data_IF_091993923685
#
_entry.id   IF_091993923685
#
_cell.length_a   1.000
_cell.length_b   1.000
_cell.length_c   1.000
_cell.angle_alpha   90.00
_cell.angle_beta   90.00
_cell.angle_gamma   90.00
#
_symmetry.space_group_name_H-M   'P 1'
#
loop_
_entity.id
_entity.type
_entity.pdbx_description
1 polymer ?
#
# COMPACT_ATOMS: atom_id res chain seq x y z
N UNK A 1 -15.46 32.56 -15.73
CA UNK A 1 -15.49 32.08 -14.36
C UNK A 1 -14.32 30.75 -14.28
N UNK A 2 -13.65 30.42 -13.65
CA UNK A 2 -12.20 28.97 -13.69
C UNK A 2 -13.29 27.83 -14.35
N UNK A 3 -12.50 27.58 -15.19
CA UNK A 3 -13.14 25.96 -15.55
C UNK A 3 -12.54 25.36 -14.59
N UNK A 4 -13.46 24.12 -14.24
CA UNK A 4 -13.58 23.02 -13.43
C UNK A 4 -12.64 22.11 -13.50
N UNK A 5 -11.53 21.99 -12.73
CA UNK A 5 -10.42 20.96 -12.59
C UNK A 5 -10.98 19.30 -13.15
N UNK A 6 -11.88 19.48 -12.48
CA UNK A 6 -12.96 18.31 -12.77
C UNK A 6 -13.32 17.88 -13.90
N UNK A 7 -13.73 19.06 -14.84
CA UNK A 7 -13.89 18.85 -16.87
C UNK A 7 -12.92 18.39 -17.23
N UNK A 8 -11.72 18.89 -16.70
CA UNK A 8 -10.50 18.72 -17.24
C UNK A 8 -10.20 17.02 -16.95
N UNK A 9 -10.10 16.75 -15.83
CA UNK A 9 -9.84 15.73 -15.61
C UNK A 9 -10.82 14.07 -16.04
N UNK A 10 -11.85 14.84 -16.50
CA UNK A 10 -12.82 14.19 -17.07
C UNK A 10 -12.50 14.05 -18.41
N UNK A 11 -12.47 14.75 -19.54
CA UNK A 11 -11.77 14.97 -20.53
C UNK A 11 -10.58 14.00 -21.08
N UNK A 12 -9.97 14.14 -20.05
CA UNK A 12 -8.20 13.51 -20.15
C UNK A 12 -8.53 11.70 -19.81
N UNK A 13 -9.51 11.48 -18.83
CA UNK A 13 -10.07 10.28 -18.66
C UNK A 13 -10.59 9.57 -20.27
N UNK A 14 -11.51 10.49 -20.45
CA UNK A 14 -11.89 9.97 -22.13
C UNK A 14 -11.14 9.99 -23.34
N UNK A 15 -9.87 11.07 -22.85
CA UNK A 15 -9.23 11.00 -24.09
C UNK A 15 -8.30 10.21 -24.33
N UNK A 16 -7.94 9.19 -22.53
CA UNK A 16 -7.08 8.47 -22.72
C UNK A 16 -7.73 6.99 -22.92
N UNK A 17 -9.00 6.59 -22.66
CA UNK A 17 -10.02 5.72 -23.09
C UNK A 17 -10.26 5.42 -24.42
N UNK A 18 -10.08 6.51 -24.91
CA UNK A 18 -10.63 6.71 -26.47
C UNK A 18 -8.95 6.41 -27.27
N UNK A 19 -7.74 6.16 -26.76
CA UNK A 19 -7.07 6.44 -26.85
C UNK A 19 -6.49 4.59 -27.28
N UNK A 20 -7.10 4.36 -26.06
CA UNK A 20 -6.45 2.75 -25.67
C UNK A 20 -6.96 1.91 -27.26
N UNK A 21 -7.98 2.04 -27.81
CA UNK A 21 -8.63 1.25 -28.80
C UNK A 21 -8.05 1.78 -30.06
N UNK A 22 -6.76 2.41 -30.27
CA UNK A 22 -6.06 3.22 -31.13
C UNK A 22 -4.18 2.10 -31.15
N UNK A 23 -4.30 1.59 -29.84
CA UNK A 23 -2.95 1.11 -29.99
C UNK A 23 -2.62 -0.44 -29.51
N UNK A 24 -2.36 -1.09 -30.17
CA UNK A 24 -1.80 -2.11 -30.50
C UNK A 24 -1.06 -2.89 -29.37
N UNK A 25 -0.05 -2.27 -29.30
CA UNK A 25 0.98 -2.35 -28.35
C UNK A 25 0.47 -2.15 -26.89
N UNK A 26 -0.72 -1.10 -26.77
CA UNK A 26 -0.72 -0.88 -25.22
C UNK A 26 -2.34 -2.17 -24.86
N UNK A 27 -2.65 -3.01 -25.73
CA UNK A 27 -3.69 -3.76 -26.29
C UNK A 27 -3.06 -5.43 -26.33
N UNK A 28 -2.25 -5.37 -26.38
CA UNK A 28 -0.91 -6.67 -26.34
C UNK A 28 -0.42 -6.52 -24.83
N UNK A 29 -0.42 -5.99 -24.42
CA UNK A 29 -0.04 -5.25 -23.10
C UNK A 29 -0.36 -6.01 -22.54
N UNK A 30 -1.71 -5.62 -22.25
CA UNK A 30 -2.85 -6.08 -21.20
C UNK A 30 -3.12 -7.26 -21.33
N UNK A 31 -2.91 -8.22 -22.83
CA UNK A 31 -3.36 -9.68 -22.83
C UNK A 31 -2.66 -10.31 -22.23
N UNK A 32 -1.27 -9.87 -22.53
CA UNK A 32 0.45 -10.45 -21.81
C UNK A 32 -0.19 -10.46 -20.61
N UNK A 33 -0.76 -9.63 -19.96
CA UNK A 33 -0.94 -9.46 -18.39
C UNK A 33 -2.08 -10.41 -18.17
N UNK A 34 -3.21 -11.33 -18.94
CA UNK A 34 -4.60 -12.01 -18.17
C UNK A 34 -5.18 -10.79 -18.00
N UNK A 35 -5.31 -9.56 -17.97
CA UNK A 35 -6.09 -8.42 -17.77
C UNK A 35 -7.55 -8.58 -18.74
N UNK A 36 -8.86 -9.10 -18.13
CA UNK A 36 -9.91 -9.08 -19.03
C UNK A 36 -10.39 -7.50 -19.15
N UNK A 37 -11.28 -7.39 -19.99
CA UNK A 37 -11.75 -6.48 -20.70
C UNK A 37 -12.76 -5.69 -19.56
N UNK A 38 -13.27 -6.50 -19.25
CA UNK A 38 -14.23 -5.97 -18.38
C UNK A 38 -13.62 -4.97 -16.98
N UNK A 39 -12.43 -5.75 -16.79
CA UNK A 39 -11.57 -4.82 -15.65
C UNK A 39 -10.74 -3.83 -16.19
N UNK A 40 -10.58 -3.62 -17.32
CA UNK A 40 -9.98 -2.20 -18.08
C UNK A 40 -11.68 -1.43 -17.95
N UNK A 41 -12.88 -1.80 -18.39
CA UNK A 41 -13.47 -1.16 -18.35
C UNK A 41 -14.26 -0.77 -17.23
N UNK A 42 -14.28 -1.25 -16.46
CA UNK A 42 -14.27 -1.11 -14.54
C UNK A 42 -13.24 -0.14 -13.90
N UNK A 43 -12.10 -0.19 -14.52
CA UNK A 43 -10.84 0.51 -13.34
C UNK A 43 -10.87 1.76 -14.63
N UNK A 44 -11.47 2.08 -15.63
CA UNK A 44 -11.22 2.97 -16.67
C UNK A 44 -9.64 3.32 -17.51
N UNK A 45 -9.37 1.88 -17.59
CA UNK A 45 -7.67 1.44 -18.15
C UNK A 45 -7.92 2.48 -19.32
N UNK A 46 -6.52 3.65 -19.88
CA UNK A 46 -6.71 4.23 -21.28
C UNK A 46 -4.96 3.79 -21.18
N UNK A 47 -4.70 4.84 -22.36
CA UNK A 47 -3.45 4.74 -22.66
C UNK A 47 -2.94 6.61 -23.62
N UNK A 48 -1.93 6.92 -23.07
CA UNK A 48 -1.70 8.21 -23.23
C UNK A 48 -0.38 7.60 -24.42
N UNK A 49 -1.00 8.52 -25.79
CA UNK A 49 -0.14 8.37 -26.80
C UNK A 49 1.40 8.47 -26.58
N UNK A 50 1.95 8.31 -27.49
CA UNK A 50 3.39 8.58 -27.80
C UNK A 50 3.85 9.74 -28.51
N UNK A 51 2.92 11.39 -27.98
CA UNK A 51 2.89 12.63 -28.39
C UNK A 51 3.52 13.24 -27.71
N UNK A 52 3.68 14.42 -27.72
CA UNK A 52 4.36 15.63 -27.51
C UNK A 52 2.92 16.60 -26.42
N UNK A 53 1.83 16.51 -27.59
CA UNK A 53 0.76 17.55 -27.44
C UNK A 53 -0.42 16.43 -27.89
N UNK A 54 -0.63 15.92 -27.49
CA UNK A 54 -1.74 14.90 -27.86
C UNK A 54 -3.40 15.16 -27.33
N UNK A 55 -3.08 15.54 -25.65
CA UNK A 55 -4.21 15.62 -24.87
C UNK A 55 -4.37 17.12 -24.85
N UNK A 56 -3.20 18.01 -25.01
CA UNK A 56 -3.00 19.35 -24.47
C UNK A 56 -3.42 20.08 -25.96
N UNK A 57 -3.66 19.47 -27.11
CA UNK A 57 -4.05 20.35 -27.87
C UNK A 57 -5.92 20.26 -28.27
N UNK A 58 -6.36 19.48 -27.02
CA UNK A 58 -7.48 19.10 -27.16
C UNK A 58 -8.24 20.20 -26.30
N UNK A 59 -7.58 20.82 -25.51
CA UNK A 59 -7.83 21.54 -24.61
C UNK A 59 -7.80 23.12 -24.91
N UNK A 60 -8.84 23.89 -24.55
CA UNK A 60 -8.73 25.74 -24.50
C UNK A 60 -7.88 25.98 -23.88
N UNK A 61 -7.82 27.21 -24.03
CA UNK A 61 -6.69 28.26 -22.97
C UNK A 61 -6.86 28.11 -21.40
N UNK A 62 -8.32 28.09 -20.92
CA UNK A 62 -8.90 28.06 -19.64
C UNK A 62 -8.67 26.80 -18.82
N UNK A 63 -8.39 25.59 -20.05
CA UNK A 63 -8.82 24.21 -19.71
C UNK A 63 -7.47 24.15 -19.99
N UNK A 64 -6.40 24.65 -20.85
CA UNK A 64 -4.98 24.44 -20.53
C UNK A 64 -4.35 24.75 -19.08
N UNK A 65 -5.02 25.94 -18.63
CA UNK A 65 -4.53 27.23 -17.12
C UNK A 65 -5.18 25.86 -16.08
N UNK A 66 -6.26 25.11 -16.08
CA UNK A 66 -6.13 24.07 -14.90
C UNK A 66 -5.78 22.80 -15.17
N UNK A 67 -5.50 22.43 -16.26
CA UNK A 67 -4.57 21.07 -16.42
C UNK A 67 -3.20 21.40 -16.07
N UNK A 68 -2.56 22.46 -16.39
CA UNK A 68 -1.38 23.19 -15.91
C UNK A 68 -1.64 22.77 -14.12
N UNK A 69 -2.41 23.36 -13.44
CA UNK A 69 -2.14 23.31 -11.80
C UNK A 69 -2.57 22.23 -11.56
N UNK A 70 -3.12 21.37 -12.23
CA UNK A 70 -3.21 19.77 -11.62
C UNK A 70 -1.84 18.50 -12.09
N UNK A 71 -1.10 19.69 -13.37
CA UNK A 71 -0.12 18.89 -13.23
C UNK A 71 -0.54 17.69 -14.69
N UNK A 72 -1.86 17.45 -15.46
CA UNK A 72 -1.67 16.99 -16.05
C UNK A 72 -1.20 17.24 -17.63
N UNK A 73 -0.72 18.51 -17.90
CA UNK A 73 0.34 18.99 -18.81
C UNK A 73 1.24 19.58 -17.55
N UNK A 74 2.50 20.41 -18.40
CA UNK A 74 3.59 21.15 -18.01
C UNK A 74 4.22 21.64 -19.46
N UNK A 75 4.89 22.80 -18.64
CA UNK A 75 5.22 23.95 -19.77
C UNK A 75 6.69 24.05 -19.64
N UNK A 76 7.46 24.45 -20.79
CA UNK A 76 8.43 24.43 -20.66
C UNK A 76 9.19 24.99 -21.86
N UNK A 77 10.17 26.23 -22.04
CA UNK A 77 10.34 26.82 -23.47
C UNK A 77 9.23 27.76 -23.84
N UNK A 78 8.19 27.94 -23.06
CA UNK A 78 6.97 28.99 -23.39
C UNK A 78 5.80 27.79 -24.28
N UNK A 79 6.53 26.30 -24.47
CA UNK A 79 5.46 25.19 -24.72
C UNK A 79 4.93 24.60 -23.90
N UNK A 80 3.72 23.86 -24.17
CA UNK A 80 2.96 23.16 -23.25
C UNK A 80 2.82 21.54 -23.93
N UNK A 81 3.02 20.57 -23.31
CA UNK A 81 3.27 19.49 -23.49
C UNK A 81 2.65 18.31 -22.49
N UNK A 82 1.95 17.21 -22.90
CA UNK A 82 1.32 16.45 -21.95
C UNK A 82 2.13 15.76 -20.88
N UNK A 83 1.78 15.74 -19.52
CA UNK A 83 2.67 14.89 -18.66
C UNK A 83 2.65 13.57 -18.80
N UNK A 84 2.04 12.52 -19.37
CA UNK A 84 1.71 11.70 -19.36
C UNK A 84 1.91 11.21 -21.30
N UNK A 85 2.87 10.06 -20.96
CA UNK A 85 3.44 9.93 -22.73
C UNK A 85 3.97 7.94 -22.46
N UNK A 86 2.97 7.65 -24.06
CA UNK A 86 4.03 5.99 -24.07
C UNK A 86 3.16 5.27 -22.90
N UNK A 87 2.06 5.28 -22.36
CA UNK A 87 1.94 4.58 -20.70
C UNK A 87 0.56 4.37 -20.98
N UNK A 88 0.51 3.16 -20.33
CA UNK A 88 -0.97 3.02 -19.49
C UNK A 88 -1.28 3.50 -18.25
N UNK A 89 -2.53 3.98 -18.58
CA UNK A 89 -3.39 4.59 -17.75
C UNK A 89 -4.16 4.67 -17.02
N UNK A 90 -3.76 4.68 -15.29
CA UNK A 90 -5.04 4.15 -14.50
C UNK A 90 -5.56 4.89 -13.60
N UNK A 91 -6.69 5.45 -14.19
CA UNK A 91 -7.15 6.46 -13.21
C UNK A 91 -7.29 6.44 -12.04
N UNK A 92 -7.21 7.69 -11.24
CA UNK A 92 -7.02 7.31 -10.19
C UNK A 92 -8.58 7.84 -9.62
N UNK A 93 -9.23 7.33 -8.42
CA UNK A 93 -10.49 8.07 -8.03
C UNK A 93 -10.88 8.09 -6.44
N UNK A 94 -11.15 9.26 -6.44
CA UNK A 94 -12.01 9.56 -4.74
C UNK A 94 -12.87 8.68 -4.38
N UNK A 95 -13.14 8.73 -2.81
CA UNK A 95 -14.29 7.59 -2.76
C UNK A 95 -15.66 7.72 -3.33
N UNK A 96 -16.46 8.67 -4.27
CA UNK A 96 -17.13 9.23 -4.76
C UNK A 96 -17.31 8.68 -6.48
N UNK A 97 -16.09 7.91 -6.83
CA UNK A 97 -15.68 7.39 -8.01
C UNK A 97 -15.63 8.71 -9.45
N UNK A 98 -15.15 9.91 -8.64
CA UNK A 98 -14.11 11.37 -9.25
C UNK A 98 -13.15 10.93 -9.83
N UNK A 99 -12.56 11.08 -10.43
CA UNK A 99 -11.28 10.72 -11.58
C UNK A 99 -10.69 12.13 -10.40
N UNK A 100 -9.45 11.98 -9.91
CA UNK A 100 -8.82 13.09 -9.53
C UNK A 100 -7.30 13.41 -9.56
N UNK A 101 -6.30 11.92 -10.26
CA UNK A 101 -5.44 12.13 -10.96
C UNK A 101 -5.43 10.58 -11.85
N UNK A 102 -3.78 10.38 -12.43
CA UNK A 102 -4.11 9.24 -13.12
C UNK A 102 -2.55 8.49 -12.37
N UNK A 103 -2.92 7.38 -12.47
CA UNK A 103 -1.38 6.11 -12.61
C UNK A 103 -0.73 5.85 -14.04
N UNK A 104 0.39 6.31 -14.66
CA UNK A 104 0.97 5.72 -15.69
C UNK A 104 1.92 4.44 -15.32
N UNK A 105 1.99 3.58 -16.28
CA UNK A 105 2.96 2.88 -16.32
C UNK A 105 3.36 2.80 -17.99
N UNK A 106 4.76 3.00 -18.06
CA UNK A 106 5.66 2.62 -19.17
C UNK A 106 4.96 1.13 -19.83
N UNK A 107 4.66 1.53 -21.36
CA UNK A 107 5.09 0.12 -22.31
C UNK A 107 6.37 -0.86 -22.33
N UNK A 108 7.33 0.60 -22.23
CA UNK A 108 8.80 0.09 -22.69
C UNK A 108 9.29 0.33 -21.35
N UNK A 109 11.20 0.40 -21.89
CA UNK A 109 11.79 0.95 -20.66
C UNK A 109 12.38 2.21 -19.95
N UNK A 110 11.29 2.95 -20.38
CA UNK A 110 11.22 3.97 -19.94
C UNK A 110 11.61 4.60 -18.33
N UNK A 111 12.01 5.50 -18.45
CA UNK A 111 12.25 5.69 -16.45
C UNK A 111 11.30 6.79 -16.26
N UNK A 112 10.47 6.92 -15.13
CA UNK A 112 10.32 6.16 -14.19
C UNK A 112 9.22 5.00 -14.88
N UNK A 113 9.48 3.85 -14.63
CA UNK A 113 8.11 2.74 -14.56
C UNK A 113 7.00 3.02 -14.44
N UNK A 114 6.51 3.76 -13.25
CA UNK A 114 5.24 4.04 -12.88
C UNK A 114 5.57 5.51 -12.44
N UNK A 115 4.74 6.64 -13.13
CA UNK A 115 4.00 7.80 -13.02
C UNK A 115 3.13 8.22 -12.50
N UNK A 116 3.31 8.68 -11.36
CA UNK A 116 1.49 9.36 -10.56
C UNK A 116 1.51 10.88 -10.79
N UNK A 117 0.10 11.05 -11.14
CA UNK A 117 0.21 13.03 -11.18
C UNK A 117 0.77 13.47 -9.98
N UNK A 118 1.48 14.51 -9.81
CA UNK A 118 1.77 15.27 -8.62
C UNK A 118 0.70 15.47 -8.24
N UNK A 119 0.89 16.12 -6.54
CA UNK A 119 0.22 16.75 -4.98
C UNK A 119 -0.70 17.98 -6.16
N UNK A 120 -1.90 17.85 -5.64
CA UNK A 120 -2.06 19.15 -6.31
C UNK A 120 -3.95 18.92 -5.27
N UNK A 121 -4.89 20.48 -4.84
CA UNK A 121 -5.37 20.53 -4.35
C UNK A 121 -7.03 19.28 -4.69
N UNK A 122 -7.09 18.60 -5.40
CA UNK A 122 -7.55 17.68 -5.84
C UNK A 122 -7.57 16.11 -5.86
N UNK A 123 -5.85 16.77 -5.74
CA UNK A 123 -5.00 15.17 -5.40
C UNK A 123 -3.95 15.01 -4.54
N UNK A 124 -4.54 14.26 -3.31
CA UNK A 124 -3.10 13.61 -2.86
C UNK A 124 -2.86 12.47 -2.36
N UNK A 125 -1.31 11.91 -2.67
CA UNK A 125 -1.10 10.62 -2.64
C UNK A 125 -1.73 9.94 -0.84
N UNK A 126 -1.50 11.02 -0.19
CA UNK A 126 -1.42 10.18 1.75
C UNK A 126 -3.25 10.33 1.70
N UNK A 127 -3.88 10.86 0.83
CA UNK A 127 -5.66 11.01 1.51
C UNK A 127 -6.42 9.82 0.29
N UNK A 128 -5.81 9.37 -0.79
CA UNK A 128 -5.96 8.20 -1.25
C UNK A 128 -5.71 6.98 -1.54
N UNK A 129 -6.59 6.31 -1.77
CA UNK A 129 -6.31 4.53 -2.32
C UNK A 129 -7.08 3.75 -3.35
N UNK A 130 -6.47 4.01 -4.41
CA UNK A 130 -6.83 3.37 -5.52
C UNK A 130 -7.75 1.93 -5.37
N UNK A 131 -8.95 2.24 -6.17
CA UNK A 131 -10.23 0.89 -6.12
C UNK A 131 -10.71 0.97 -5.17
N UNK A 132 -10.26 2.31 -3.97
CA UNK A 132 -11.80 1.68 -2.60
C UNK A 132 -13.30 2.23 -2.95
N UNK A 133 -13.56 3.24 -4.39
CA UNK A 133 -14.89 3.24 -4.64
C UNK A 133 -15.39 2.22 -5.10
N UNK A 134 -14.88 1.06 -5.85
CA UNK A 134 -15.24 -0.25 -6.34
C UNK A 134 -15.04 -1.02 -5.03
N UNK A 135 -13.90 -1.33 -4.27
CA UNK A 135 -14.22 -2.06 -3.37
C UNK A 135 -15.06 -1.64 -2.38
N UNK A 136 -15.57 -0.37 -1.67
CA UNK A 136 -16.77 -0.23 -1.30
C UNK A 136 -18.51 -0.69 -1.84
N UNK A 137 -18.36 0.00 -2.90
CA UNK A 137 -19.60 -0.71 -3.65
C UNK A 137 -19.81 -2.08 -3.84
N UNK A 138 -18.26 -3.09 -3.37
CA UNK A 138 -18.84 -4.19 -3.75
C UNK A 138 -19.25 -5.41 -2.21
N UNK A 139 -19.72 -4.57 -1.24
CA UNK A 139 -20.13 -4.27 0.07
C UNK A 139 -19.29 -5.02 0.96
N UNK A 140 -17.92 -5.27 0.27
CA UNK A 140 -17.19 -6.07 1.13
C UNK A 140 -16.98 -5.64 2.19
N UNK A 141 -16.69 -6.26 3.96
CA UNK A 141 -16.28 -5.57 4.61
C UNK A 141 -14.80 -5.87 5.14
N UNK A 142 -14.22 -6.83 4.59
CA UNK A 142 -12.97 -6.99 4.34
C UNK A 142 -11.70 -6.64 3.36
N UNK A 143 -11.34 -5.15 3.55
CA UNK A 143 -10.49 -5.00 2.88
C UNK A 143 -9.36 -5.68 2.41
N UNK A 144 -8.20 -5.42 1.36
CA UNK A 144 -7.21 -6.18 1.19
C UNK A 144 -6.03 -4.50 0.71
N UNK A 145 -5.15 -4.54 1.43
CA UNK A 145 -4.32 -3.04 1.00
C UNK A 145 -3.40 -3.80 0.50
N UNK A 146 -3.08 -2.95 -0.89
CA UNK A 146 -1.64 -3.47 -1.62
C UNK A 146 -0.84 -2.40 -1.78
N UNK A 147 0.57 -2.42 -2.33
CA UNK A 147 1.49 -1.15 -2.91
C UNK A 147 1.19 -0.51 -4.00
N UNK A 148 0.15 -1.43 -5.05
CA UNK A 148 0.58 -0.84 -6.61
C UNK A 148 -0.80 -1.23 -7.40
N UNK A 149 -1.17 -0.14 -7.57
CA UNK A 149 -2.54 -0.25 -8.26
C UNK A 149 -2.81 -1.57 -9.27
N UNK A 150 -1.30 -1.83 -9.92
CA UNK A 150 -1.46 -2.63 -10.89
C UNK A 150 -1.93 -4.25 -10.27
N UNK A 151 -1.41 -4.17 -8.86
CA UNK A 151 -1.38 -5.27 -8.17
C UNK A 151 -3.53 -5.73 -7.97
N UNK A 152 -3.90 -4.13 -7.66
CA UNK A 152 -5.22 -4.59 -7.54
C UNK A 152 -6.18 -4.50 -8.60
N UNK A 153 -5.44 -4.64 -10.11
CA UNK A 153 -6.02 -4.64 -11.12
C UNK A 153 -5.82 -6.46 -11.30
N UNK A 154 -4.82 -6.48 -11.31
CA UNK A 154 -4.28 -7.92 -10.94
C UNK A 154 -5.30 -8.89 -10.18
N UNK A 155 -5.52 -8.73 -9.22
CA UNK A 155 -6.46 -9.53 -8.41
C UNK A 155 -8.01 -9.31 -8.54
N UNK A 156 -8.54 -8.40 -9.22
CA UNK A 156 -9.73 -7.93 -9.76
C UNK A 156 -9.67 -9.05 -10.89
N UNK A 157 -8.63 -9.19 -11.70
CA UNK A 157 -8.70 -9.84 -13.16
C UNK A 157 -9.02 -11.35 -13.06
N UNK A 158 -8.89 -11.70 -11.21
CA UNK A 158 -9.19 -13.52 -10.55
C UNK A 158 -10.46 -13.02 -9.64
N UNK A 159 -11.19 -11.97 -9.76
CA UNK A 159 -12.54 -11.97 -9.29
C UNK A 159 -12.38 -11.73 -7.78
N UNK A 160 -11.38 -11.29 -7.39
CA UNK A 160 -11.27 -11.01 -5.86
C UNK A 160 -11.41 -9.26 -6.06
N UNK A 161 -12.34 -8.63 -5.30
CA UNK A 161 -13.00 -7.56 -5.20
C UNK A 161 -12.63 -6.49 -4.33
N UNK A 162 -11.81 -6.65 -3.47
CA UNK A 162 -11.72 -6.43 -1.96
C UNK A 162 -10.56 -5.35 -1.97
N UNK A 163 -9.32 -6.11 -3.19
CA UNK A 163 -8.17 -5.10 -2.54
C UNK A 163 -7.84 -3.22 -3.24
N UNK A 164 -7.39 -2.61 -2.76
CA UNK A 164 -7.01 -1.17 -2.97
C UNK A 164 -5.92 -0.97 -2.55
N UNK A 165 -5.16 0.03 -2.95
CA UNK A 165 -3.69 0.21 -2.83
C UNK A 165 -3.23 1.99 -2.56
N UNK A 166 -2.20 2.25 -2.30
CA UNK A 166 -1.31 3.28 -2.10
C UNK A 166 -0.96 3.60 -3.12
N UNK A 167 -0.21 4.75 -3.57
CA UNK A 167 -0.20 5.52 -4.88
C UNK A 167 1.56 5.61 -4.64
N UNK A 168 2.69 4.48 -4.50
CA UNK A 168 3.87 4.89 -4.44
C UNK A 168 4.20 5.82 -2.96
N UNK A 169 3.30 5.52 -1.93
CA UNK A 169 3.19 6.45 -0.84
C UNK A 169 3.16 4.96 0.16
N UNK A 170 4.02 5.46 1.30
CA UNK A 170 3.74 4.38 2.73
C UNK A 170 1.85 4.57 3.26
N UNK A 171 1.43 3.84 3.82
CA UNK A 171 0.16 4.13 4.29
C UNK A 171 -0.01 4.74 5.46
N UNK A 172 -1.14 5.85 5.19
CA UNK A 172 -0.60 7.02 6.16
C UNK A 172 -2.13 6.79 7.01
N UNK A 173 -1.98 7.83 7.98
CA UNK A 173 -3.31 7.94 9.28
C UNK A 173 -4.63 8.36 8.42
N UNK A 174 -4.19 9.38 7.52
CA UNK A 174 -5.43 9.62 6.59
C UNK A 174 -6.12 8.84 5.98
N UNK A 175 -5.04 7.53 5.17
CA UNK A 175 -5.68 6.80 4.72
C UNK A 175 -6.47 5.65 5.79
N UNK A 176 -6.36 5.75 6.91
CA UNK A 176 -6.87 4.88 8.09
C UNK A 176 -7.88 5.52 8.02
N UNK A 177 -8.20 6.95 8.37
CA UNK A 177 -9.32 7.85 8.40
C UNK A 177 -10.27 7.16 7.40
N UNK A 178 -9.78 7.17 6.15
CA UNK A 178 -10.54 7.26 4.62
C UNK A 178 -11.33 5.65 4.77
N UNK A 179 -10.34 4.79 5.35
CA UNK A 179 -10.89 3.27 5.61
C UNK A 179 -12.08 3.06 6.62
N UNK A 180 -11.95 3.74 7.55
CA UNK A 180 -13.01 3.71 8.89
C UNK A 180 -14.37 4.30 8.59
N UNK A 181 -14.25 5.79 7.74
CA UNK A 181 -15.26 6.59 7.35
C UNK A 181 -16.04 5.85 6.18
N UNK A 182 -15.28 4.63 5.58
CA UNK A 182 -15.90 3.71 4.51
C UNK A 182 -16.45 2.44 4.44
N UNK A 183 -17.23 2.19 6.22
CA UNK A 183 -17.50 0.99 6.87
C UNK A 183 -16.92 -0.05 6.57
N UNK A 184 -15.54 -0.23 6.97
CA UNK A 184 -14.51 -1.00 6.83
C UNK A 184 -14.48 -1.85 8.13
N UNK A 185 -14.71 -3.48 8.33
CA UNK A 185 -14.57 -3.97 9.67
C UNK A 185 -13.08 -4.36 9.85
N UNK A 186 -12.63 -4.76 8.69
CA UNK A 186 -11.42 -6.10 8.38
C UNK A 186 -10.56 -5.26 7.43
N UNK A 187 -9.64 -4.69 7.83
CA UNK A 187 -8.34 -4.40 7.02
C UNK A 187 -6.82 -5.53 7.27
N UNK A 188 -6.58 -6.17 5.60
CA UNK A 188 -5.56 -6.89 5.96
C UNK A 188 -4.21 -6.28 4.58
N UNK A 189 -3.17 -5.94 5.39
CA UNK A 189 -2.00 -5.32 4.39
C UNK A 189 -1.60 -6.43 3.98
N UNK A 190 -1.49 -6.64 2.13
CA UNK A 190 -0.39 -7.30 1.76
C UNK A 190 0.84 -6.86 0.95
N UNK A 191 1.77 -7.80 1.46
CA UNK A 191 2.92 -7.07 1.71
C UNK A 191 3.80 -7.80 0.69
N UNK A 192 5.14 -7.22 -0.60
CA UNK A 192 5.86 -7.90 -0.98
C UNK A 192 6.58 -8.84 -0.09
N UNK A 193 7.45 -9.85 -0.79
CA UNK A 193 7.93 -10.99 -0.38
C UNK A 193 9.05 -10.41 -0.33
N UNK A 194 9.72 -9.02 -0.41
CA UNK A 194 10.67 -8.58 -0.11
C UNK A 194 11.23 -7.85 1.12
N UNK A 195 12.50 -7.05 0.78
CA UNK A 195 12.84 -6.13 2.32
C UNK A 195 11.77 -4.51 2.20
N UNK A 196 11.45 -4.56 1.01
CA UNK A 196 10.53 -3.27 0.58
C UNK A 196 9.11 -3.60 1.75
N UNK A 197 8.71 -4.44 1.32
CA UNK A 197 7.40 -4.88 1.67
C UNK A 197 7.69 -5.39 3.21
N UNK A 198 8.55 -5.39 4.08
CA UNK A 198 8.97 -5.59 5.11
C UNK A 198 9.04 -4.41 5.95
N UNK A 199 9.84 -3.25 5.27
CA UNK A 199 10.06 -2.03 5.54
C UNK A 199 8.78 -0.95 5.79
N UNK A 200 7.59 -1.31 5.09
CA UNK A 200 6.44 -0.80 4.51
C UNK A 200 5.36 -1.42 5.67
N UNK A 201 5.45 -2.80 5.98
CA UNK A 201 5.02 -3.29 7.05
C UNK A 201 5.36 -2.25 8.57
N UNK A 202 6.51 -2.12 8.64
CA UNK A 202 6.73 -1.19 10.06
C UNK A 202 6.00 0.03 9.95
N UNK A 203 6.15 0.74 8.73
CA UNK A 203 5.55 1.85 8.48
C UNK A 203 3.52 1.78 8.35
N UNK A 204 3.31 0.73 8.32
CA UNK A 204 1.92 0.92 8.55
C UNK A 204 1.96 0.68 10.12
N UNK A 205 2.81 0.22 10.83
CA UNK A 205 2.18 -0.10 12.20
C UNK A 205 1.34 1.51 12.76
N UNK A 206 1.87 2.75 12.38
CA UNK A 206 1.57 4.24 12.79
C UNK A 206 0.00 4.07 12.80
N UNK A 207 -0.24 3.36 11.69
CA UNK A 207 -1.79 3.49 10.96
C UNK A 207 -2.68 2.81 11.79
N UNK A 208 -1.82 1.25 12.09
CA UNK A 208 -2.76 0.26 12.70
C UNK A 208 -3.30 0.92 13.90
N UNK A 209 -2.75 1.54 14.65
CA UNK A 209 -3.59 2.24 16.11
C UNK A 209 -4.59 3.19 15.92
N UNK A 210 -4.59 3.65 14.87
CA UNK A 210 -5.95 4.78 14.29
C UNK A 210 -6.61 3.60 13.93
N UNK A 211 -7.10 2.63 13.27
CA UNK A 211 -7.41 1.70 12.41
C UNK A 211 -7.79 0.93 13.94
N UNK A 212 -7.64 0.73 14.85
CA UNK A 212 -7.61 0.45 16.01
C UNK A 212 -8.70 1.14 16.80
N UNK A 213 -8.26 2.11 17.06
CA UNK A 213 -9.30 2.91 17.59
C UNK A 213 -10.84 3.34 17.03
N UNK A 214 -10.65 3.10 15.65
CA UNK A 214 -11.89 3.58 14.74
C UNK A 214 -12.67 1.61 14.52
N UNK A 215 -12.36 0.95 15.63
CA UNK A 215 -12.87 0.00 15.88
C UNK A 215 -12.56 -1.14 14.82
N UNK A 216 -11.62 -1.70 13.96
CA UNK A 216 -11.16 -2.05 12.44
C UNK A 216 -10.33 -2.85 13.30
N UNK A 217 -10.78 -4.67 12.25
CA UNK A 217 -9.68 -5.41 12.70
C UNK A 217 -8.67 -5.34 12.22
N UNK A 218 -6.93 -5.30 12.21
CA UNK A 218 -6.12 -5.38 11.15
C UNK A 218 -5.27 -6.17 11.45
N UNK A 219 -4.68 -6.94 10.45
CA UNK A 219 -3.78 -7.96 10.09
C UNK A 219 -3.19 -7.92 8.67
N UNK A 220 -1.85 -8.65 8.98
CA UNK A 220 -0.95 -8.70 7.60
C UNK A 220 -1.14 -9.74 7.13
N UNK A 221 -0.65 -9.95 5.73
CA UNK A 221 -0.18 -11.49 4.84
C UNK A 221 1.26 -10.77 4.00
N UNK A 222 2.29 -11.69 4.34
CA UNK A 222 3.95 -11.11 3.75
C UNK A 222 3.38 -12.34 2.54
N UNK A 223 3.73 -11.71 1.00
CA UNK A 223 3.97 -13.26 0.06
C UNK A 223 5.13 -13.75 0.20
N UNK A 224 5.37 -14.82 -0.39
CA UNK A 224 6.78 -15.95 -0.83
C UNK A 224 7.52 -14.85 -1.22
N UNK A 225 8.77 -15.36 -0.88
CA UNK A 225 10.05 -14.17 -1.75
C UNK A 225 9.86 -14.19 -2.92
N UNK A 226 10.06 -12.59 -3.31
CA UNK A 226 10.18 -12.42 -4.72
C UNK A 226 8.69 -12.72 -5.36
N UNK A 227 7.74 -12.58 -4.97
CA UNK A 227 6.07 -11.98 -5.29
C UNK A 227 5.58 -10.95 -5.25
N UNK A 228 4.80 -10.61 -5.67
CA UNK A 228 3.79 -9.35 -5.84
C UNK A 228 2.31 -10.01 -5.76
N UNK A 229 1.33 -9.55 -5.20
CA UNK A 229 0.35 -9.73 -5.59
C UNK A 229 -0.18 -10.49 -7.34
N UNK A 230 0.09 -9.59 -7.89
CA UNK A 230 -0.23 -9.77 -9.46
C UNK A 230 0.23 -11.29 -9.58
N UNK A 231 1.54 -11.43 -9.68
CA UNK A 231 2.35 -12.74 -9.79
C UNK A 231 1.71 -13.76 -9.26
N UNK A 232 1.63 -13.69 -8.15
CA UNK A 232 0.92 -14.79 -7.03
C UNK A 232 -0.24 -15.31 -7.77
N UNK A 233 -1.30 -14.16 -7.89
CA UNK A 233 -2.41 -14.60 -8.16
C UNK A 233 -2.48 -15.36 -10.29
N UNK A 234 -1.65 -14.17 -10.54
CA UNK A 234 -1.59 -14.96 -11.75
C UNK A 234 -0.69 -16.72 -12.40
N UNK A 235 0.43 -16.80 -11.37
CA UNK A 235 1.08 -18.16 -11.12
C UNK A 235 0.27 -19.40 -11.18
N UNK A 236 -0.95 -18.35 -9.65
CA UNK A 236 -1.29 -19.80 -8.83
C UNK A 236 -3.02 -19.70 -9.11
N UNK A 237 -3.67 -19.27 -9.39
CA UNK A 237 -5.13 -19.01 -9.16
C UNK A 237 -5.94 -18.49 -8.04
N UNK A 238 -7.03 -18.23 -7.98
CA UNK A 238 -7.61 -17.16 -6.82
C UNK A 238 -7.68 -18.11 -5.64
N UNK A 239 -8.02 -19.64 -6.14
CA UNK A 239 -8.14 -20.24 -5.02
C UNK A 239 -7.31 -20.81 -3.59
N UNK A 240 -5.87 -21.09 -4.55
CA UNK A 240 -4.71 -20.81 -3.79
C UNK A 240 -4.17 -19.64 -3.57
N UNK A 241 -4.50 -18.40 -4.10
CA UNK A 241 -4.47 -16.71 -2.64
C UNK A 241 -5.01 -17.20 -2.02
N UNK A 242 -6.55 -17.89 -2.10
CA UNK A 242 -7.35 -17.68 -1.21
C UNK A 242 -6.97 -18.37 0.18
N UNK A 243 -6.38 -19.76 -0.11
CA UNK A 243 -6.29 -20.41 1.12
C UNK A 243 -4.69 -19.92 1.42
N UNK A 244 -3.79 -19.36 0.81
CA UNK A 244 -2.69 -18.56 1.26
C UNK A 244 -2.69 -17.53 1.97
N UNK A 245 -3.78 -16.92 1.99
CA UNK A 245 -4.28 -15.33 2.61
C UNK A 245 -4.77 -16.14 4.13
N UNK A 246 -5.90 -17.06 3.64
CA UNK A 246 -6.26 -17.72 5.27
C UNK A 246 -5.44 -17.91 5.95
N UNK A 247 -4.22 -19.35 5.23
CA UNK A 247 -3.21 -19.64 6.74
C UNK A 247 -2.18 -18.59 6.94
N UNK A 248 -2.06 -17.57 6.39
CA UNK A 248 -0.96 -16.59 6.03
C UNK A 248 -1.47 -15.82 7.17
N UNK A 249 -2.57 -15.22 7.16
CA UNK A 249 -3.01 -13.79 7.76
C UNK A 249 -2.08 -14.14 9.42
N UNK A 250 -1.56 -12.92 9.67
CA UNK A 250 -1.45 -12.95 11.05
C UNK A 250 -2.19 -11.37 11.96
N UNK A 251 -2.67 -11.69 12.66
CA UNK A 251 -3.69 -10.56 13.82
C UNK A 251 -2.18 -9.34 14.00
N UNK A 252 -2.53 -8.32 14.29
CA UNK A 252 -2.11 -7.33 15.13
C UNK A 252 -0.89 -7.88 15.86
N UNK A 253 -1.08 -8.54 16.73
CA UNK A 253 0.14 -9.23 17.80
C UNK A 253 1.25 -10.66 16.96
N UNK A 254 -0.03 -11.08 16.00
CA UNK A 254 0.99 -12.36 15.59
C UNK A 254 2.40 -11.00 14.37
N UNK A 255 1.45 -9.73 14.07
CA UNK A 255 2.73 -9.34 12.91
C UNK A 255 3.91 -9.00 13.92
N UNK A 256 3.75 -8.31 14.84
CA UNK A 256 4.67 -7.58 15.67
C UNK A 256 5.63 -8.44 16.24
N UNK A 257 5.22 -9.89 16.45
CA UNK A 257 6.35 -10.58 17.15
C UNK A 257 7.23 -11.27 15.19
N UNK A 258 6.21 -11.73 14.44
CA UNK A 258 7.03 -11.38 12.92
C UNK A 258 8.18 -10.98 12.51
N UNK A 259 8.05 -8.96 12.95
CA UNK A 259 8.62 -8.46 12.46
C UNK A 259 9.66 -8.62 13.55
N UNK A 260 9.41 -8.77 14.70
CA UNK A 260 10.35 -8.55 15.60
C UNK A 260 11.60 -10.26 15.17
N UNK A 261 10.88 -10.94 14.99
CA UNK A 261 11.90 -12.35 14.24
C UNK A 261 12.15 -11.92 13.24
N UNK A 262 12.03 -11.40 12.14
CA UNK A 262 12.96 -10.76 10.70
C UNK A 262 13.91 -10.04 11.15
N UNK A 263 13.34 -8.93 12.17
CA UNK A 263 14.74 -8.04 12.81
C UNK A 263 15.81 -8.97 13.53
N UNK A 264 15.25 -9.98 14.25
CA UNK A 264 16.76 -10.19 15.16
C UNK A 264 17.52 -11.43 14.05
N UNK A 265 16.37 -12.16 13.27
CA UNK A 265 17.51 -12.86 12.39
C UNK A 265 18.81 -11.59 11.45
N UNK A 266 17.97 -10.79 11.03
CA UNK A 266 18.85 -9.62 10.53
C UNK A 266 20.20 -9.20 10.81
N UNK A 267 20.20 -9.87 12.25
CA UNK A 267 21.42 -9.51 12.87
C UNK A 267 22.41 -10.67 12.77
N UNK A 268 22.13 -11.83 12.44
CA UNK A 268 22.25 -13.44 11.85
C UNK A 268 22.09 -14.68 12.94
N UNK A 269 22.23 -15.19 12.78
CA UNK A 269 21.86 -16.78 13.38
C UNK A 269 22.34 -16.78 14.61
N UNK A 270 22.82 -15.85 15.42
CA UNK A 270 23.56 -15.79 17.11
C UNK A 270 24.01 -14.51 17.45
N UNK A 271 22.52 -13.74 17.15
CA UNK A 271 23.07 -12.09 17.80
C UNK A 271 23.76 -11.87 19.18
N UNK A 272 24.49 -11.09 19.65
CA UNK A 272 24.65 -10.66 20.88
C UNK A 272 23.99 -10.01 21.77
N UNK A 273 24.19 -9.92 22.54
CA UNK A 273 22.79 -9.13 24.05
C UNK A 273 22.52 -8.12 23.18
N UNK A 274 23.53 -7.05 22.89
CA UNK A 274 23.10 -5.32 22.55
C UNK A 274 22.24 -5.76 21.29
N UNK A 275 22.33 -6.45 20.16
CA UNK A 275 21.39 -6.28 19.22
C UNK A 275 19.73 -7.68 19.40
N UNK A 276 20.12 -8.49 20.85
CA UNK A 276 18.97 -8.67 21.06
C UNK A 276 18.20 -7.47 21.77
N UNK A 277 18.52 -6.63 22.87
CA UNK A 277 18.16 -5.79 23.39
C UNK A 277 17.49 -4.69 22.87
N UNK A 278 18.28 -4.01 21.22
CA UNK A 278 17.57 -3.56 20.58
C UNK A 278 16.71 -3.83 19.72
N UNK A 279 16.20 -5.68 19.62
CA UNK A 279 14.96 -6.33 19.30
C UNK A 279 13.81 -5.95 20.36
N UNK A 280 13.90 -6.60 21.30
CA UNK A 280 13.20 -6.05 22.73
C UNK A 280 12.55 -4.49 22.47
N UNK A 281 13.39 -3.33 22.56
CA UNK A 281 12.65 -2.29 22.50
C UNK A 281 12.09 -1.92 20.57
N UNK A 282 13.01 -2.45 20.28
CA UNK A 282 11.85 -2.41 18.85
C UNK A 282 10.66 -2.78 18.98
N UNK A 283 10.29 -4.20 18.80
CA UNK A 283 8.98 -5.04 19.86
C UNK A 283 8.16 -4.05 20.63
N UNK A 284 8.75 -3.52 21.34
CA UNK A 284 8.10 -2.72 22.65
C UNK A 284 7.64 -1.24 22.09
N UNK A 285 8.44 -0.88 20.67
CA UNK A 285 7.81 0.29 20.38
C UNK A 285 7.10 0.16 19.08
N UNK A 286 6.80 -1.14 18.67
CA UNK A 286 5.84 -0.82 18.24
C UNK A 286 4.64 -1.70 19.01
N UNK A 287 4.55 -2.36 19.73
CA UNK A 287 3.77 -2.65 20.80
C UNK A 287 3.04 -1.13 21.15
N UNK A 288 3.73 -0.65 21.58
CA UNK A 288 2.96 1.08 21.79
C UNK A 288 2.31 1.56 20.67
N UNK A 289 3.12 1.67 19.56
CA UNK A 289 2.64 2.33 18.38
C UNK A 289 1.49 1.54 18.04
N UNK A 290 1.02 0.64 17.72
CA UNK A 290 0.15 -0.08 17.14
C UNK A 290 -0.78 -0.56 18.42
N UNK A 291 -0.90 0.16 19.59
CA UNK A 291 -2.05 -0.32 20.37
C UNK A 291 -1.90 -1.63 20.55
N UNK A 292 -0.98 -2.48 20.83
CA UNK A 292 -0.90 -3.84 20.85
C UNK A 292 -0.26 -4.28 22.53
N UNK A 293 -0.91 -5.24 24.08
CA UNK A 293 -0.22 -5.76 24.59
C UNK A 293 0.72 -6.44 24.29
N UNK A 294 2.37 -6.01 25.13
CA UNK A 294 3.33 -6.61 25.03
C UNK A 294 3.19 -8.45 25.35
N UNK A 295 2.18 -9.20 26.45
CA UNK A 295 1.11 -10.21 26.48
C UNK A 295 0.75 -10.36 25.38
N UNK A 296 -0.10 -10.20 24.77
CA UNK A 296 -0.58 -10.71 23.14
C UNK A 296 0.68 -11.20 22.33
N UNK A 297 1.76 -10.06 22.36
CA UNK A 297 2.84 -10.52 21.08
C UNK A 297 3.51 -11.84 21.93
N UNK A 298 3.81 -11.91 22.85
CA UNK A 298 4.40 -12.83 23.93
C UNK A 298 3.22 -14.14 23.47
N UNK A 299 2.46 -14.49 23.66
CA UNK A 299 1.35 -15.51 23.16
C UNK A 299 1.61 -16.00 21.83
N UNK A 300 1.71 -14.89 20.50
CA UNK A 300 2.30 -15.18 19.42
C UNK A 300 3.68 -15.43 19.10
N UNK A 301 4.15 -15.39 20.32
CA UNK A 301 5.67 -16.16 20.68
C UNK A 301 6.36 -17.61 20.39
N UNK A 302 5.04 -17.90 21.48
CA UNK A 302 4.51 -19.16 22.08
C UNK A 302 3.87 -20.07 21.11
N UNK A 303 2.85 -19.16 20.48
CA UNK A 303 2.19 -20.16 19.66
C UNK A 303 2.40 -20.67 18.31
N UNK A 304 3.56 -19.92 18.26
CA UNK A 304 4.01 -20.10 16.72
C UNK A 304 5.87 -20.78 16.31
N UNK A 305 5.34 -21.85 16.08
CA UNK A 305 6.59 -22.70 16.02
C UNK A 305 7.83 -22.58 15.42
N UNK A 306 7.35 -21.64 14.45
CA UNK A 306 8.76 -20.76 13.80
C UNK A 306 8.85 -20.31 14.15
N UNK A 307 9.00 -19.47 15.10
CA UNK A 307 9.77 -18.60 16.26
C UNK A 307 10.64 -19.18 17.34
N UNK A 308 10.50 -20.41 17.39
CA UNK A 308 11.31 -21.24 18.52
C UNK A 308 12.97 -20.62 18.24
N UNK A 309 13.64 -20.90 17.26
CA UNK A 309 15.11 -20.50 17.04
C UNK A 309 15.39 -18.99 17.61
N UNK A 310 14.56 -18.04 17.65
CA UNK A 310 14.79 -16.92 18.43
C UNK A 310 13.79 -16.51 19.62
N UNK A 311 12.76 -17.41 19.92
CA UNK A 311 11.88 -17.35 21.05
C UNK A 311 13.16 -17.32 22.13
N UNK A 312 13.53 -18.40 23.08
CA UNK A 312 14.44 -18.42 23.75
C UNK A 312 15.06 -17.43 24.35
N UNK A 313 16.00 -16.65 23.53
CA UNK A 313 16.67 -15.47 24.09
C UNK A 313 15.87 -13.92 24.07
N UNK A 314 14.81 -14.15 22.91
CA UNK A 314 14.06 -12.94 22.73
C UNK A 314 12.91 -12.72 23.71
N UNK A 315 12.37 -14.11 24.40
CA UNK A 315 11.35 -14.05 25.54
C UNK A 315 12.39 -13.74 26.89
N UNK A 316 13.02 -14.01 27.00
CA UNK A 316 14.03 -13.98 28.03
C UNK A 316 14.52 -13.14 28.59
N UNK A 317 14.46 -11.77 27.59
CA UNK A 317 15.22 -10.41 27.75
C UNK A 317 13.35 -9.31 27.55
N UNK A 318 12.76 -10.19 27.34
CA UNK A 318 11.41 -8.86 27.21
C UNK A 318 10.77 -9.67 28.57
N UNK A 319 10.72 -10.32 29.00
CA UNK A 319 10.85 -10.81 30.61
C UNK A 319 11.46 -10.00 31.78
N UNK A 320 12.74 -10.12 31.44
CA UNK A 320 13.70 -8.94 32.16
C UNK A 320 13.19 -7.29 32.10
N UNK A 321 13.28 -6.55 31.10
CA UNK A 321 12.48 -5.56 30.71
C UNK A 321 11.32 -5.03 31.83
N UNK A 322 10.29 -6.09 32.00
CA UNK A 322 9.62 -6.02 32.96
C UNK A 322 9.72 -5.80 34.48
N UNK A 323 10.69 -5.76 34.97
CA UNK A 323 11.08 -5.45 36.72
C UNK A 323 12.00 -4.00 36.44
N UNK A 324 10.94 -3.54 37.15
CA UNK A 324 11.58 -2.19 37.78
C UNK A 324 12.86 -1.95 37.94
N UNK A 325 14.05 -1.30 38.11
CA UNK A 325 15.24 -1.08 37.91
C UNK A 325 15.18 -1.72 39.67
N UNK A 326 15.62 -2.73 40.01
CA UNK A 326 16.28 -2.82 41.59
C UNK A 326 16.56 -1.98 42.32
N UNK A 327 15.50 -1.57 43.29
CA UNK A 327 15.89 -0.53 44.30
C UNK A 327 17.14 -0.52 44.84
N UNK A 328 18.18 0.36 44.82
CA UNK A 328 19.27 -0.02 44.87
C UNK A 328 19.32 0.24 46.57
N UNK A 329 19.50 -0.69 47.54
CA UNK A 329 18.99 -0.94 48.94
C UNK A 329 20.42 -0.80 49.48
N UNK A 330 21.20 0.35 49.10
CA UNK A 330 22.24 1.08 50.08
C UNK A 330 22.42 1.72 50.88
N UNK A 331 21.50 2.00 51.76
CA UNK A 331 21.24 2.54 53.09
C UNK A 331 21.90 2.02 53.69
N UNK A 332 23.31 1.67 53.63
CA UNK A 332 24.53 1.45 54.83
C UNK A 332 24.13 2.37 56.10
N UNK A 333 23.89 1.81 57.14
CA UNK A 333 23.54 2.74 58.24
C UNK A 333 24.86 3.00 58.64
N UNK A 334 25.03 4.35 58.66
CA UNK A 334 25.99 4.78 60.14
C UNK A 334 24.96 5.56 61.00
N UNK A 335 25.04 5.48 62.00
CA UNK A 335 24.74 5.98 63.26
C UNK A 335 25.99 5.58 64.32
N UNK A 336 26.42 6.18 65.44
CA UNK A 336 25.76 7.52 66.37
C UNK A 336 26.11 8.64 65.90
#
# INVERSE_FOLDING_TARGET
>A
MPVSKQVVLQKAAQFYSESLAHSADAMSYLQARSLPLSVVDDMKIGYAPNEWDGFVSTLNAEEQAAALEIGLIAESNGRRYDSFRNRLIFPIRDEKGNVVGFGGRTLTDDTPKYLNSSESDVFKKSQILYGLDLAVKSGRKHLLVLEGYTDVCGLRAHDINTPVATLGTAFTEQHAHLLAKSNVKHVTFCFDGDKAGRDAAVRAMDAWAMLHEAGVEVGCVFLPDGLDPDEFVNSRGREKFSEYFQSNRLDAANSIAKLGVDRYLSYGKSPGLDAQLNCVAYINDLCMTADVSVERVRAAFDANPAFDCVQHSLLSQIDEFRQPPLENNNSKGFSP
#
